data_IF_567178634424
#
_entry.id   IF_567178634424
#
_cell.length_a   1.000
_cell.length_b   1.000
_cell.length_c   1.000
_cell.angle_alpha   90.00
_cell.angle_beta   90.00
_cell.angle_gamma   90.00
#
_symmetry.space_group_name_H-M   'P 1'
#
loop_
_entity.id
_entity.type
_entity.pdbx_description
1 polymer ?
#
# COMPACT_ATOMS: atom_id res chain seq x y z
N UNK A 1 -5.20 -11.31 -4.56
CA UNK A 1 -3.90 -11.37 -5.36
C UNK A 1 -3.05 -12.13 -4.34
N UNK A 2 -2.40 -11.33 -3.56
CA UNK A 2 -1.27 -12.09 -2.44
C UNK A 2 -1.95 -12.09 -1.21
N UNK A 3 -3.22 -13.29 -1.10
CA UNK A 3 -3.01 -13.78 0.13
C UNK A 3 -1.96 -13.64 1.60
N UNK A 4 -1.10 -13.95 1.34
CA UNK A 4 0.24 -14.27 1.96
C UNK A 4 0.50 -12.87 2.64
N UNK A 5 0.43 -11.77 2.24
CA UNK A 5 0.34 -9.93 2.69
C UNK A 5 -0.85 -9.99 3.19
N UNK A 6 -2.02 -10.72 3.10
CA UNK A 6 -3.01 -10.34 4.53
C UNK A 6 -2.84 -10.98 5.55
N UNK A 7 -2.19 -12.44 5.34
CA UNK A 7 -2.42 -13.56 6.58
C UNK A 7 -0.37 -12.55 7.45
N UNK A 8 0.23 -12.21 6.49
CA UNK A 8 1.54 -11.57 7.34
C UNK A 8 0.92 -10.00 8.46
N UNK A 9 -0.09 -9.54 7.50
CA UNK A 9 -0.66 -8.32 8.28
C UNK A 9 -1.32 -8.89 9.65
N UNK A 10 -2.17 -9.59 9.20
CA UNK A 10 -2.89 -10.59 10.57
C UNK A 10 -2.12 -11.23 11.36
N UNK A 11 -1.10 -11.53 11.54
CA UNK A 11 0.10 -12.23 12.23
C UNK A 11 1.07 -10.92 13.09
N UNK A 12 1.15 -10.23 12.13
CA UNK A 12 1.99 -8.38 13.09
C UNK A 12 0.81 -7.79 13.76
N UNK A 13 -0.13 -7.48 12.97
CA UNK A 13 -1.05 -6.88 14.23
C UNK A 13 -1.23 -7.62 15.21
N UNK A 14 -1.29 -9.02 15.49
CA UNK A 14 -1.87 -9.93 16.39
C UNK A 14 -0.11 -10.10 17.40
N UNK A 15 0.26 -9.61 16.76
CA UNK A 15 1.82 -9.88 17.61
C UNK A 15 2.48 -8.60 18.19
N UNK A 16 2.03 -7.44 17.72
CA UNK A 16 1.81 -6.10 18.62
C UNK A 16 0.98 -5.79 19.51
N UNK A 17 0.00 -6.60 19.61
CA UNK A 17 -0.95 -6.51 21.12
C UNK A 17 -2.33 -5.87 20.72
N UNK A 18 -2.84 -5.84 19.18
CA UNK A 18 -3.83 -5.20 18.89
C UNK A 18 -5.09 -6.69 18.46
N UNK A 19 -6.27 -6.39 18.88
CA UNK A 19 -6.92 -7.52 18.63
C UNK A 19 -7.76 -7.22 17.25
N UNK A 20 -7.58 -8.20 17.25
CA UNK A 20 -8.21 -7.97 15.42
C UNK A 20 -8.73 -9.52 14.56
N UNK A 21 -10.03 -8.99 13.92
CA UNK A 21 -10.90 -9.53 14.01
C UNK A 21 -10.78 -9.68 12.17
N UNK A 22 -11.22 -10.45 11.37
CA UNK A 22 -10.87 -10.53 9.66
C UNK A 22 -12.60 -11.15 8.96
N UNK A 23 -13.51 -10.18 8.75
CA UNK A 23 -14.52 -10.58 8.09
C UNK A 23 -14.36 -11.03 7.05
N UNK A 24 -14.67 -12.51 6.99
CA UNK A 24 -15.05 -13.41 5.22
C UNK A 24 -15.33 -12.66 4.66
N UNK A 25 -16.53 -11.96 4.18
CA UNK A 25 -17.21 -11.61 3.38
C UNK A 25 -17.14 -10.06 3.17
N UNK A 26 -15.52 -9.77 2.95
CA UNK A 26 -15.23 -8.39 2.85
C UNK A 26 -15.15 -8.19 1.04
N UNK A 27 -15.20 -7.20 0.50
CA UNK A 27 -15.48 -7.05 -0.78
C UNK A 27 -14.05 -6.41 -1.35
N UNK A 28 -14.03 -5.44 -2.71
CA UNK A 28 -13.63 -4.94 -3.20
C UNK A 28 -13.76 -3.37 -2.58
N UNK A 29 -12.48 -2.36 -2.39
CA UNK A 29 -13.13 -0.74 -2.15
C UNK A 29 -14.06 -0.07 -3.27
N UNK A 30 -14.17 -0.85 -4.19
CA UNK A 30 -14.80 -0.23 -5.35
C UNK A 30 -14.22 1.33 -6.42
N UNK A 31 -12.81 0.97 -5.65
CA UNK A 31 -11.41 2.30 -6.15
C UNK A 31 -11.80 1.58 -8.21
N UNK A 32 -11.82 0.56 -8.57
CA UNK A 32 -11.77 0.23 -10.19
C UNK A 32 -12.75 0.30 -10.77
N UNK A 33 -14.37 0.66 -10.33
CA UNK A 33 -15.45 1.00 -10.53
C UNK A 33 -15.87 2.38 -10.84
N UNK A 34 -15.06 3.58 -9.67
CA UNK A 34 -15.28 4.31 -9.47
C UNK A 34 -14.62 4.80 -10.74
N UNK A 35 -13.56 4.85 -10.84
CA UNK A 35 -12.66 4.94 -11.78
C UNK A 35 -13.05 4.87 -13.66
N UNK A 36 -13.70 3.71 -13.88
CA UNK A 36 -14.68 3.39 -14.88
C UNK A 36 -15.77 4.23 -15.01
N UNK A 37 -15.81 4.97 -14.33
CA UNK A 37 -17.58 5.64 -14.16
C UNK A 37 -18.78 5.18 -13.77
N UNK A 38 -18.44 4.09 -13.74
CA UNK A 38 -19.53 3.23 -12.64
C UNK A 38 -19.92 2.95 -11.37
N UNK A 39 -20.60 4.93 -10.75
CA UNK A 39 -20.27 4.93 -9.49
C UNK A 39 -21.80 4.63 -8.75
N UNK A 40 -22.61 4.30 -9.43
CA UNK A 40 -23.49 3.35 -8.45
C UNK A 40 -23.26 2.19 -8.04
N UNK A 41 -22.30 1.54 -9.01
CA UNK A 41 -21.84 0.04 -8.19
C UNK A 41 -20.35 0.62 -7.43
N UNK A 42 -20.01 1.63 -7.42
CA UNK A 42 -19.06 1.77 -6.22
C UNK A 42 -19.52 2.49 -5.06
N UNK A 43 -20.74 2.96 -5.07
CA UNK A 43 -21.46 3.25 -4.48
C UNK A 43 -22.17 2.45 -3.07
N UNK A 44 -22.52 1.26 -4.10
CA UNK A 44 -22.92 -0.15 -3.37
C UNK A 44 -21.92 -0.86 -2.79
N UNK A 45 -20.69 -0.96 -2.91
CA UNK A 45 -19.37 -1.51 -2.47
C UNK A 45 -18.94 -0.69 -1.45
N UNK A 46 -19.50 0.57 -1.26
CA UNK A 46 -19.05 1.56 0.24
C UNK A 46 -20.20 1.29 0.82
N UNK A 47 -21.19 1.45 0.65
CA UNK A 47 -22.12 1.30 1.69
C UNK A 47 -22.01 0.07 2.14
N UNK A 48 -22.02 -1.27 1.51
CA UNK A 48 -21.65 -2.32 2.20
C UNK A 48 -20.77 -2.17 2.97
N UNK A 49 -19.16 -1.56 3.04
CA UNK A 49 -17.94 -1.57 3.57
C UNK A 49 -18.58 -0.50 5.13
N UNK A 50 -19.50 -0.10 4.74
CA UNK A 50 -19.68 1.15 6.12
C UNK A 50 -20.45 0.32 7.08
N UNK A 51 -21.47 -0.58 6.73
CA UNK A 51 -22.14 -1.26 6.88
C UNK A 51 -21.32 -2.60 7.53
N UNK A 52 -20.46 -3.55 7.07
CA UNK A 52 -19.60 -4.51 7.74
C UNK A 52 -18.99 -3.92 8.33
N UNK A 53 -17.91 -2.59 8.44
CA UNK A 53 -17.26 -2.68 9.74
C UNK A 53 -17.57 -0.79 10.75
N UNK A 54 -19.16 -0.74 10.65
CA UNK A 54 -19.27 0.24 11.96
C UNK A 54 -18.98 0.00 13.00
N UNK A 55 -18.84 -1.22 13.44
CA UNK A 55 -18.60 -1.71 14.79
C UNK A 55 -17.24 -1.54 14.64
N UNK A 56 -16.30 -1.52 14.40
CA UNK A 56 -15.03 -1.75 14.68
C UNK A 56 -14.10 -0.07 15.15
N UNK A 57 -13.34 -0.02 15.82
CA UNK A 57 -12.56 0.73 16.29
C UNK A 57 -11.78 1.33 14.95
N UNK A 58 -11.16 0.65 14.63
CA UNK A 58 -9.82 0.65 13.46
C UNK A 58 -10.36 0.33 12.35
N UNK A 59 -9.88 0.84 10.99
CA UNK A 59 -10.33 -0.79 10.00
C UNK A 59 -8.90 -0.73 9.73
N UNK A 60 -7.71 -1.80 9.22
CA UNK A 60 -6.40 -1.24 8.67
C UNK A 60 -6.35 -2.51 7.38
N UNK A 61 -6.05 -1.61 6.65
CA UNK A 61 -5.73 -2.44 4.68
C UNK A 61 -4.44 -2.33 4.77
N UNK A 62 -3.71 -3.54 4.02
CA UNK A 62 -2.44 -3.77 3.41
C UNK A 62 -2.34 -3.17 2.00
N UNK A 63 -2.82 -1.98 1.81
CA UNK A 63 -3.28 -1.43 0.38
C UNK A 63 -3.38 -0.01 0.46
N UNK A 64 -2.33 0.20 -0.02
CA UNK A 64 -2.35 2.36 0.37
C UNK A 64 -3.41 2.41 -0.78
N UNK A 65 -3.61 2.14 -1.63
CA UNK A 65 -4.32 2.92 -2.94
C UNK A 65 -5.79 2.19 -2.38
N UNK A 66 -6.33 1.43 -1.74
CA UNK A 66 -7.52 1.24 -1.32
C UNK A 66 -8.07 1.50 -0.47
N UNK A 67 -7.21 1.97 0.92
CA UNK A 67 -7.10 2.49 1.86
C UNK A 67 -7.39 4.37 1.47
N UNK A 68 -6.61 4.81 0.42
CA UNK A 68 -6.57 6.22 0.12
C UNK A 68 -7.99 6.60 -0.83
N UNK A 69 -8.41 5.81 -1.37
CA UNK A 69 -9.99 5.66 -2.13
C UNK A 69 -10.59 5.53 -1.13
N UNK A 70 -10.92 4.67 -0.02
CA UNK A 70 -11.95 4.46 0.57
C UNK A 70 -11.97 6.06 1.83
N UNK A 71 -10.56 6.48 2.08
CA UNK A 71 -10.67 7.76 2.95
C UNK A 71 -10.91 9.14 2.12
N UNK A 72 -10.53 8.90 1.04
CA UNK A 72 -11.25 10.64 0.22
C UNK A 72 -12.23 10.74 -0.98
N UNK A 73 -12.65 9.07 -1.41
CA UNK A 73 -13.99 9.41 -2.14
C UNK A 73 -15.00 8.36 -1.81
N UNK A 74 -15.08 7.59 -0.39
CA UNK A 74 -15.97 7.00 0.15
C UNK A 74 -17.09 8.22 0.25
N UNK A 75 -16.81 9.17 1.19
CA UNK A 75 -17.49 10.02 1.90
C UNK A 75 -17.85 11.33 0.58
N UNK A 76 -17.18 11.16 -0.40
CA UNK A 76 -18.03 12.26 -1.64
C UNK A 76 -19.03 11.16 -2.19
N UNK A 77 -19.04 9.80 -2.84
CA UNK A 77 -19.68 9.15 -2.93
C UNK A 77 -20.92 9.13 -2.41
N UNK A 78 -20.94 8.83 -0.64
CA UNK A 78 -21.97 8.28 -0.16
C UNK A 78 -22.66 9.72 0.29
N UNK A 79 -21.76 11.19 0.16
CA UNK A 79 -22.35 12.53 0.77
C UNK A 79 -23.52 12.62 -0.52
N UNK A 80 -23.34 12.09 -1.93
CA UNK A 80 -24.36 12.94 -2.92
C UNK A 80 -25.50 11.45 -2.74
N UNK A 81 -25.53 10.76 -2.05
CA UNK A 81 -26.64 9.88 -1.59
C UNK A 81 -27.16 10.07 -0.29
N UNK A 82 -27.18 11.42 0.52
CA UNK A 82 -27.15 11.44 1.95
C UNK A 82 -26.68 10.52 2.89
N UNK A 83 -25.76 9.40 2.84
CA UNK A 83 -25.19 9.03 3.55
C UNK A 83 -23.34 9.41 4.07
N UNK A 84 -23.83 9.70 5.33
CA UNK A 84 -22.25 9.31 6.09
C UNK A 84 -21.71 7.85 5.79
N UNK A 85 -20.12 8.82 5.71
CA UNK A 85 -19.31 7.70 6.01
C UNK A 85 -18.32 7.83 7.03
N UNK A 86 -18.45 6.85 7.88
CA UNK A 86 -17.94 6.80 8.97
C UNK A 86 -16.84 5.86 9.01
N UNK A 87 -16.72 5.18 8.15
CA UNK A 87 -15.11 4.26 8.27
C UNK A 87 -13.94 5.01 7.28
N UNK A 88 -14.28 6.19 6.96
CA UNK A 88 -13.22 7.18 6.38
C UNK A 88 -12.18 7.87 7.30
N UNK A 89 -12.79 7.91 8.46
CA UNK A 89 -12.17 8.50 9.80
C UNK A 89 -11.58 7.47 10.64
N UNK A 90 -11.64 6.18 10.18
CA UNK A 90 -10.88 5.17 11.03
C UNK A 90 -10.33 4.17 9.98
N UNK A 91 -10.30 4.25 9.33
CA UNK A 91 -9.43 3.87 8.37
C UNK A 91 -7.88 3.99 7.79
N UNK A 92 -7.07 3.30 8.11
CA UNK A 92 -5.92 3.26 8.16
C UNK A 92 -4.63 2.11 6.90
N UNK A 93 -4.17 2.43 6.16
CA UNK A 93 -2.57 2.03 5.86
C UNK A 93 -1.73 0.99 7.28
N UNK A 94 -1.77 -0.03 6.74
CA UNK A 94 -0.90 -0.78 7.59
C UNK A 94 0.39 -0.25 8.41
N UNK A 95 0.83 0.38 7.51
CA UNK A 95 2.29 1.57 7.76
C UNK A 95 1.67 2.44 8.65
N UNK A 96 1.18 2.98 8.47
CA UNK A 96 0.14 4.12 8.89
C UNK A 96 0.00 3.90 10.00
N UNK A 97 -1.37 2.66 10.56
CA UNK A 97 -1.28 2.38 11.44
C UNK A 97 -0.20 1.95 12.69
N UNK A 98 0.65 1.21 12.15
CA UNK A 98 1.82 1.03 12.89
C UNK A 98 2.44 1.94 13.33
N UNK A 99 2.52 2.74 12.54
CA UNK A 99 3.69 4.03 12.66
C UNK A 99 3.22 5.27 14.01
N UNK A 100 1.91 5.79 13.67
CA UNK A 100 1.34 6.65 14.32
C UNK A 100 0.42 6.03 15.27
N UNK A 101 -0.51 4.61 15.45
CA UNK A 101 -0.88 3.89 16.51
C UNK A 101 0.00 3.26 17.44
N UNK A 102 0.30 2.27 16.86
CA UNK A 102 0.72 1.30 17.69
C UNK A 102 2.07 1.74 17.95
N UNK A 103 2.81 2.04 17.22
CA UNK A 103 4.16 2.94 17.60
C UNK A 103 5.12 1.42 17.97
N UNK A 104 5.54 0.59 17.76
CA UNK A 104 6.29 -0.79 18.02
C UNK A 104 7.52 -0.28 18.57
N UNK A 105 8.18 -0.55 19.61
CA UNK A 105 9.25 -0.35 20.28
C UNK A 105 10.58 -1.65 19.13
N UNK A 106 10.26 -2.38 19.25
CA UNK A 106 11.10 -3.37 18.31
C UNK A 106 10.01 -4.35 17.53
N UNK A 107 10.70 -5.39 16.73
CA UNK A 107 9.87 -6.22 15.88
C UNK A 107 10.65 -7.64 15.72
N UNK A 108 10.39 -8.75 15.93
CA UNK A 108 11.15 -9.96 15.61
C UNK A 108 11.59 -10.22 14.61
N UNK A 109 11.56 -9.20 13.44
CA UNK A 109 11.80 -9.35 12.10
C UNK A 109 13.37 -9.47 11.90
N UNK A 110 13.94 -10.21 11.28
CA UNK A 110 14.88 -10.41 10.36
C UNK A 110 14.55 -10.41 8.63
N UNK A 111 15.75 -9.61 8.20
CA UNK A 111 15.57 -9.39 6.73
C UNK A 111 16.84 -9.12 6.32
N UNK A 112 17.80 -10.08 5.77
CA UNK A 112 19.61 -9.00 5.42
C UNK A 112 19.62 -9.55 4.03
N UNK A 113 19.15 -8.66 3.60
CA UNK A 113 18.82 -8.53 2.24
C UNK A 113 18.88 -6.83 1.54
N UNK A 114 19.13 -6.43 0.74
CA UNK A 114 18.91 -5.22 0.04
C UNK A 114 17.79 -4.42 -0.52
N UNK A 115 16.94 -3.60 0.03
CA UNK A 115 15.57 -3.73 -0.10
C UNK A 115 15.38 -1.50 -0.59
N UNK A 116 15.09 -1.69 -1.76
CA UNK A 116 14.62 -0.50 -2.35
C UNK A 116 13.15 -0.31 -1.69
N UNK A 117 12.88 0.90 -1.59
CA UNK A 117 11.49 1.63 -1.11
C UNK A 117 11.08 2.24 -2.18
N UNK A 118 10.05 1.42 -2.36
CA UNK A 118 8.70 1.90 -3.81
C UNK A 118 7.41 2.75 -2.73
N UNK A 119 7.40 4.28 -2.73
CA UNK A 119 6.68 5.24 -1.89
C UNK A 119 5.58 5.54 -3.62
N UNK A 120 4.37 4.74 -3.15
CA UNK A 120 3.47 4.46 -4.24
C UNK A 120 2.80 6.16 -4.19
N UNK A 121 2.07 6.70 -5.08
CA UNK A 121 1.58 8.02 -5.45
C UNK A 121 0.81 7.93 -4.24
N UNK A 122 -0.47 6.94 -4.46
CA UNK A 122 -1.37 6.89 -3.09
C UNK A 122 -0.88 7.43 -1.68
N UNK A 123 -0.13 6.42 -1.11
CA UNK A 123 0.87 6.49 0.20
C UNK A 123 1.25 7.80 0.23
N UNK A 124 1.89 8.43 -0.79
CA UNK A 124 3.01 9.51 -0.34
C UNK A 124 1.53 11.00 -0.45
N UNK A 125 0.69 11.18 -1.61
CA UNK A 125 -0.13 11.99 -1.46
C UNK A 125 -1.31 11.98 -0.84
N UNK A 126 -1.82 11.33 -0.83
CA UNK A 126 -3.23 11.14 0.01
C UNK A 126 -3.02 10.48 1.77
N UNK A 127 -2.13 9.29 1.88
CA UNK A 127 -1.72 9.00 3.10
C UNK A 127 -0.79 9.59 3.82
N UNK A 128 0.10 10.20 3.08
CA UNK A 128 1.68 10.87 3.98
C UNK A 128 1.94 9.92 4.52
N UNK A 129 2.60 9.24 4.32
CA UNK A 129 3.75 7.90 4.08
C UNK A 129 5.02 8.05 4.31
N UNK A 130 5.32 9.26 3.29
CA UNK A 130 6.46 9.45 2.99
C UNK A 130 6.37 11.28 2.41
N UNK A 131 7.44 11.78 2.45
CA UNK A 131 7.35 13.25 2.16
C UNK A 131 7.30 13.57 0.50
N UNK A 132 6.33 14.00 -0.08
CA UNK A 132 6.42 14.23 -1.31
C UNK A 132 7.65 15.60 -2.13
N UNK A 133 7.81 14.81 -3.13
CA UNK A 133 9.18 15.89 -3.67
C UNK A 133 8.80 17.16 -4.28
N UNK A 134 7.22 17.10 -4.28
CA UNK A 134 6.95 18.71 -4.87
C UNK A 134 6.47 19.55 -3.54
N UNK A 135 6.35 19.17 -3.04
CA UNK A 135 6.36 20.09 -1.84
C UNK A 135 7.60 20.43 -0.69
N UNK A 136 8.30 20.18 -1.22
CA UNK A 136 9.79 20.72 -1.18
C UNK A 136 9.86 21.04 0.26
N UNK A 137 9.94 20.25 1.33
CA UNK A 137 9.77 19.65 3.02
C UNK A 137 11.14 18.62 3.00
N UNK A 138 11.23 18.74 4.45
CA UNK A 138 12.67 18.31 4.97
C UNK A 138 11.62 16.67 4.88
N UNK A 139 12.65 15.89 4.19
CA UNK A 139 12.17 14.11 3.66
C UNK A 139 11.67 13.21 5.31
N UNK A 140 10.79 12.70 5.10
CA UNK A 140 10.27 11.97 6.42
C UNK A 140 9.76 10.60 5.41
N UNK A 141 9.75 9.14 6.22
CA UNK A 141 9.38 8.16 5.60
C UNK A 141 8.91 6.71 6.35
N UNK A 142 7.49 7.03 6.73
CA UNK A 142 7.33 5.88 7.90
C UNK A 142 7.51 4.42 7.46
N UNK A 143 7.62 4.09 6.04
CA UNK A 143 8.04 3.01 5.86
C UNK A 143 9.60 2.46 6.55
N UNK A 144 10.55 3.30 5.79
CA UNK A 144 11.88 3.65 6.37
C UNK A 144 11.75 3.60 8.04
N UNK A 145 11.29 4.23 8.42
CA UNK A 145 11.05 4.12 10.16
C UNK A 145 10.71 2.64 10.49
N UNK A 146 9.96 1.90 9.82
CA UNK A 146 9.40 0.91 10.38
C UNK A 146 10.47 -0.38 10.05
N UNK A 147 10.69 -0.07 9.14
CA UNK A 147 11.90 -1.04 8.37
C UNK A 147 13.35 -0.98 9.38
N UNK A 148 13.59 0.49 9.80
CA UNK A 148 14.74 0.41 10.67
C UNK A 148 14.83 -0.14 11.88
N UNK A 149 13.22 -0.80 12.16
CA UNK A 149 13.39 -1.90 13.43
C UNK A 149 13.39 -3.74 12.92
N UNK A 150 14.23 -3.70 11.78
CA UNK A 150 14.16 -4.70 10.89
C UNK A 150 15.56 -5.25 11.17
N UNK A 151 16.45 -6.28 11.96
CA UNK A 151 17.74 -7.09 12.17
C UNK A 151 18.12 -7.21 10.44
N UNK A 152 19.32 -6.43 10.43
CA UNK A 152 20.37 -7.03 9.16
C UNK A 152 20.19 -6.81 7.85
N UNK A 153 18.77 -5.83 7.69
CA UNK A 153 18.12 -4.89 6.31
C UNK A 153 18.94 -3.88 6.17
N UNK A 154 19.25 -3.62 4.62
CA UNK A 154 19.83 -2.28 4.27
C UNK A 154 19.22 -1.96 3.48
N UNK A 155 18.81 -0.71 3.68
CA UNK A 155 17.21 0.28 2.41
C UNK A 155 17.92 1.20 2.44
N UNK A 156 17.69 1.59 1.12
CA UNK A 156 18.16 2.07 -0.34
C UNK A 156 15.96 2.82 -1.26
N UNK A 157 17.05 3.97 -1.29
CA UNK A 157 15.81 4.45 -1.81
C UNK A 157 15.84 5.03 -3.59
N UNK A 158 14.94 4.83 -4.34
CA UNK A 158 15.65 4.95 -6.31
C UNK A 158 15.99 6.87 -5.98
N UNK A 159 16.54 6.91 -7.07
CA UNK A 159 16.83 8.36 -7.52
C UNK A 159 15.57 9.14 -7.40
N UNK A 160 14.53 8.76 -8.24
CA UNK A 160 13.02 9.14 -8.20
C UNK A 160 11.97 8.93 -6.83
N UNK A 161 12.36 9.15 -6.21
CA UNK A 161 11.56 8.43 -4.60
C UNK A 161 10.05 8.27 -4.84
N UNK A 162 9.36 9.17 -5.74
CA UNK A 162 7.97 8.96 -5.36
C UNK A 162 7.44 9.05 -6.62
N UNK A 163 8.15 8.78 -7.61
CA UNK A 163 7.56 8.17 -8.73
C UNK A 163 6.90 7.78 -9.04
N UNK A 164 5.57 7.40 -9.91
CA UNK A 164 4.88 6.24 -10.48
C UNK A 164 4.97 5.26 -10.90
N UNK A 165 4.53 3.98 -10.47
CA UNK A 165 4.60 2.95 -11.38
C UNK A 165 4.42 2.34 -12.60
N UNK A 166 3.82 3.14 -12.98
CA UNK A 166 2.52 3.17 -14.06
C UNK A 166 1.26 2.12 -13.96
N UNK A 167 0.30 1.66 -12.72
CA UNK A 167 -0.02 0.58 -13.02
C UNK A 167 -1.79 1.17 -13.49
N UNK A 168 -1.55 2.42 -12.40
CA UNK A 168 -3.10 3.12 -12.33
C UNK A 168 -4.51 2.39 -12.82
N UNK A 169 -4.37 1.10 -12.46
CA UNK A 169 -5.70 0.33 -12.30
C UNK A 169 -6.28 0.56 -13.85
N UNK A 170 -7.47 1.44 -14.47
CA UNK A 170 -7.48 1.05 -15.51
C UNK A 170 -6.38 1.52 -16.60
N UNK A 171 -5.57 2.37 -16.41
CA UNK A 171 -5.08 3.11 -17.00
C UNK A 171 -4.00 1.81 -17.85
N UNK A 172 -3.37 1.07 -16.74
CA UNK A 172 -2.80 -0.64 -17.28
C UNK A 172 -3.38 -0.73 -18.32
N UNK A 173 -4.73 -0.63 -18.48
CA UNK A 173 -5.29 -1.57 -19.79
C UNK A 173 -5.60 -0.85 -20.71
N UNK A 174 -5.80 0.18 -20.84
CA UNK A 174 -6.39 1.45 -21.29
C UNK A 174 -4.97 2.07 -22.32
N UNK A 175 -4.15 2.20 -21.68
CA UNK A 175 -3.07 2.76 -21.91
C UNK A 175 -1.63 2.10 -22.01
N UNK A 176 -1.95 0.38 -22.26
CA UNK A 176 -0.88 -0.28 -21.93
C UNK A 176 0.84 -0.21 -22.07
N UNK A 177 0.75 0.13 -23.23
CA UNK A 177 2.25 0.48 -23.94
C UNK A 177 3.02 1.67 -22.88
N UNK A 178 2.39 2.86 -22.67
CA UNK A 178 2.86 3.74 -21.35
C UNK A 178 2.72 3.36 -19.97
N UNK A 179 2.31 2.31 -19.94
CA UNK A 179 1.91 1.78 -18.49
C UNK A 179 3.26 0.74 -18.24
N UNK A 180 3.57 -0.01 -19.10
CA UNK A 180 4.67 -0.69 -19.30
C UNK A 180 6.03 -0.04 -19.41
N UNK A 181 5.89 0.88 -20.27
CA UNK A 181 7.55 2.12 -19.81
C UNK A 181 7.46 2.23 -18.72
N UNK A 182 6.58 3.43 -18.34
CA UNK A 182 6.51 3.92 -16.75
C UNK A 182 7.10 2.62 -15.57
N UNK A 183 7.00 1.50 -15.56
CA UNK A 183 7.21 0.23 -15.18
C UNK A 183 8.67 0.03 -14.72
N UNK A 184 9.20 -0.48 -16.28
CA UNK A 184 10.44 -0.57 -16.81
C UNK A 184 11.28 0.74 -16.29
N UNK A 185 11.10 2.21 -16.68
CA UNK A 185 11.91 3.09 -15.82
C UNK A 185 12.01 3.06 -14.26
N UNK A 186 10.96 2.69 -13.96
CA UNK A 186 10.70 2.37 -12.41
C UNK A 186 11.79 1.32 -11.44
N UNK A 187 11.19 0.00 -12.44
CA UNK A 187 12.35 -1.24 -12.36
C UNK A 187 13.98 -1.03 -12.24
N UNK A 188 14.17 -0.12 -13.59
CA UNK A 188 15.85 0.16 -13.67
C UNK A 188 16.08 1.13 -12.72
N UNK A 189 15.07 2.29 -12.31
CA UNK A 189 15.54 3.45 -11.37
C UNK A 189 15.67 2.17 -9.81
N UNK A 190 14.72 1.27 -9.25
CA UNK A 190 15.15 0.31 -8.33
C UNK A 190 16.45 0.02 -8.61
N UNK A 191 16.61 -0.67 -9.16
CA UNK A 191 17.78 -1.71 -9.69
C UNK A 191 19.02 -0.89 -9.62
N UNK A 192 19.56 0.39 -9.89
CA UNK A 192 20.30 1.37 -10.13
C UNK A 192 20.68 1.82 -8.05
N UNK A 193 20.14 1.39 -7.45
CA UNK A 193 20.33 1.25 -5.99
C UNK A 193 21.16 0.02 -5.75
N UNK A 194 21.16 -0.93 -6.34
CA UNK A 194 22.28 -2.45 -6.11
C UNK A 194 20.84 -3.58 -4.68
N UNK A 195 19.48 -2.93 -4.84
CA UNK A 195 18.85 -3.41 -3.74
C UNK A 195 18.27 -4.86 -4.44
N UNK A 196 18.40 -5.89 -4.01
CA UNK A 196 17.37 -7.50 -4.50
C UNK A 196 16.09 -7.33 -4.69
N UNK A 197 15.77 -6.44 -3.59
CA UNK A 197 14.19 -6.50 -3.58
C UNK A 197 13.26 -4.68 -3.88
N UNK A 198 12.40 -5.13 -3.88
CA UNK A 198 11.72 -3.44 -4.05
C UNK A 198 10.62 -4.03 -3.16
N UNK A 199 10.64 -2.87 -2.23
CA UNK A 199 9.41 -2.93 -1.45
C UNK A 199 8.05 -2.07 -1.24
N UNK A 200 7.28 -2.19 -0.35
CA UNK A 200 5.76 -0.82 -0.59
C UNK A 200 4.72 -1.36 0.02
N UNK A 201 4.24 -0.29 0.33
CA UNK A 201 2.78 -0.76 0.93
C UNK A 201 1.71 -1.05 0.15
N UNK A 202 1.68 -0.59 -1.34
CA UNK A 202 0.78 -1.38 -1.98
C UNK A 202 1.25 -2.47 -3.34
N UNK A 203 0.40 -3.23 -3.13
CA UNK A 203 0.41 -4.51 -3.77
C UNK A 203 0.12 -4.51 -5.05
N UNK A 204 -0.71 -3.55 -5.48
CA UNK A 204 -0.87 -3.57 -6.99
C UNK A 204 0.13 -3.11 -8.06
N UNK A 205 1.03 -1.49 -7.07
CA UNK A 205 2.18 -1.43 -8.02
C UNK A 205 3.71 -2.66 -8.09
N UNK A 206 3.51 -3.26 -6.47
CA UNK A 206 4.16 -4.26 -6.98
C UNK A 206 4.05 -5.78 -7.92
N UNK A 207 3.01 -5.69 -7.83
CA UNK A 207 2.23 -6.64 -9.13
C UNK A 207 2.88 -6.41 -10.40
N UNK A 208 2.21 -5.28 -10.77
CA UNK A 208 3.31 -4.28 -11.84
C UNK A 208 4.60 -4.35 -12.37
N UNK A 209 5.21 -3.84 -10.81
CA UNK A 209 6.68 -3.97 -11.32
C UNK A 209 6.98 -5.51 -11.33
N UNK A 210 6.81 -6.48 -10.51
CA UNK A 210 7.04 -7.97 -10.91
C UNK A 210 6.21 -8.83 -12.05
N UNK A 211 5.67 -8.05 -12.85
CA UNK A 211 5.31 -8.19 -13.77
C UNK A 211 6.20 -7.62 -15.08
N UNK A 212 7.02 -6.80 -15.17
CA UNK A 212 8.36 -6.40 -15.99
C UNK A 212 9.37 -6.88 -15.86
N UNK A 213 9.48 -6.91 -14.08
CA UNK A 213 10.71 -7.75 -13.66
C UNK A 213 10.70 -9.42 -14.34
N UNK A 214 9.34 -10.20 -14.04
CA UNK A 214 9.48 -11.18 -14.97
C UNK A 214 9.52 -11.68 -16.28
N UNK A 215 9.11 -10.68 -16.86
CA UNK A 215 9.01 -10.47 -18.71
C UNK A 215 10.26 -10.15 -18.97
N UNK A 216 11.03 -9.33 -18.17
CA UNK A 216 12.30 -8.87 -19.11
C UNK A 216 13.35 -10.16 -17.93
N UNK A 217 13.11 -10.99 -17.04
CA UNK A 217 14.17 -11.63 -16.24
C UNK A 217 14.82 -11.05 -15.83
N UNK A 218 14.74 -10.12 -14.89
CA UNK A 218 15.43 -8.54 -14.11
C UNK A 218 16.00 -9.70 -13.21
N UNK A 219 16.88 -9.51 -12.30
CA UNK A 219 17.66 -10.34 -11.06
C UNK A 219 16.74 -9.06 -9.92
N UNK A 220 16.06 -8.76 -9.79
CA UNK A 220 15.43 -8.16 -8.90
C UNK A 220 14.35 -8.60 -7.96
N UNK A 221 13.63 -8.50 -7.23
CA UNK A 221 12.13 -8.90 -7.21
C UNK A 221 11.61 -8.43 -6.17
N UNK A 222 9.92 -8.47 -6.20
CA UNK A 222 9.21 -7.39 -5.10
C UNK A 222 9.03 -8.61 -4.13
N UNK A 223 8.69 -7.55 -2.73
CA UNK A 223 7.69 -8.07 -1.43
C UNK A 223 7.25 -6.91 -0.54
N UNK A 224 5.60 -7.62 -0.22
CA UNK A 224 5.34 -6.31 0.58
C UNK A 224 6.19 -6.13 1.86
N UNK A 225 5.85 -4.58 2.31
CA UNK A 225 6.82 -4.40 3.38
C UNK A 225 5.90 -5.27 4.84
N UNK A 226 4.67 -5.15 4.50
CA UNK A 226 4.56 -6.51 5.90
C UNK A 226 5.00 -7.96 5.79
N UNK A 227 5.30 -8.17 4.35
CA UNK A 227 6.53 -9.50 4.63
C UNK A 227 7.60 -9.61 5.40
N UNK A 228 8.12 -8.41 5.38
CA UNK A 228 9.58 -8.23 6.14
C UNK A 228 8.91 -7.65 7.58
N UNK A 229 8.52 -7.15 7.49
CA UNK A 229 8.18 -6.71 9.09
C UNK A 229 7.62 -8.38 9.78
N UNK A 230 7.00 -8.96 9.31
CA UNK A 230 6.43 -10.23 9.81
C UNK A 230 7.45 -11.11 9.64
N UNK A 231 8.67 -11.10 9.12
CA UNK A 231 9.75 -12.49 9.14
C UNK A 231 10.20 -13.04 10.38
N UNK A 232 9.99 -12.78 10.88
CA UNK A 232 10.19 -13.33 12.33
C UNK A 232 8.84 -14.16 12.84
N UNK A 233 8.12 -14.04 12.06
CA UNK A 233 6.39 -14.79 12.88
C UNK A 233 5.77 -15.84 12.37
#
# INVERSE_FOLDING_TARGET
>A
VYPEVGIASYKLLRHVGVDVDYPMDQTCCGQPMANAGFEDEAARLALRMEEQFKNYDYVVGPSASCVAFVKENHPHILGKRDHVCMNSKKIYDICEFLHDVVRPESLPAVFPHKVSIHNSCHGVRELHLSSPSERNIPYYSKLRDLLSLVKGIEVFEPRRVDECCGFGGMFAIEEPEVSTCMGQDKVKDHMSTGAEYITGADSSCLMHMEGVIKREKLPIKTIHIVQILASGL
#
